data_IF_194813017581
#
_entry.id   IF_194813017581
#
_cell.length_a   1.000
_cell.length_b   1.000
_cell.length_c   1.000
_cell.angle_alpha   90.00
_cell.angle_beta   90.00
_cell.angle_gamma   90.00
#
_symmetry.space_group_name_H-M   'P 1'
#
loop_
_entity.id
_entity.type
_entity.pdbx_description
1 polymer ?
#
# COMPACT_ATOMS: atom_id res chain seq x y z
N UNK A 1 -9.02 -10.71 5.20
CA UNK A 1 -8.23 -12.02 4.74
C UNK A 1 -8.79 -12.27 3.44
N UNK A 2 -7.04 -13.25 2.78
CA UNK A 2 -7.31 -13.94 1.71
C UNK A 2 -7.17 -15.51 1.87
N UNK A 3 -7.51 -16.10 1.22
CA UNK A 3 -7.01 -17.72 0.87
C UNK A 3 -5.79 -18.23 0.20
N UNK A 4 -5.35 -19.15 0.05
CA UNK A 4 -4.52 -20.05 -0.70
C UNK A 4 -6.05 -19.80 -2.72
N UNK A 5 -4.97 -19.45 -3.34
CA UNK A 5 -5.65 -19.81 -4.90
C UNK A 5 -6.13 -18.19 -4.92
N UNK A 6 -6.16 -16.84 -3.91
CA UNK A 6 -6.47 -15.69 -4.40
C UNK A 6 -5.44 -14.87 -5.11
N UNK A 7 -5.97 -14.24 -5.81
CA UNK A 7 -4.99 -13.37 -7.00
C UNK A 7 -4.30 -11.95 -6.18
N UNK A 8 -3.15 -11.75 -6.18
CA UNK A 8 -2.83 -10.98 -6.22
C UNK A 8 -2.37 -9.96 -6.99
N UNK A 9 -2.94 -8.66 -7.47
CA UNK A 9 -2.32 -7.65 -8.59
C UNK A 9 -0.92 -6.87 -8.11
N UNK A 10 0.09 -6.76 -9.00
CA UNK A 10 1.43 -6.48 -8.67
C UNK A 10 1.03 -4.72 -9.95
N UNK A 11 0.92 -3.46 -9.27
CA UNK A 11 1.50 -2.31 -10.47
C UNK A 11 2.71 -1.51 -9.65
N UNK A 12 2.61 -0.83 -10.55
CA UNK A 12 4.04 0.23 -10.26
C UNK A 12 3.18 1.38 -10.62
N UNK A 13 2.47 2.17 -9.45
CA UNK A 13 1.85 3.48 -9.32
C UNK A 13 3.02 4.72 -9.66
N UNK A 14 4.29 4.56 -9.24
CA UNK A 14 5.00 5.77 -8.93
C UNK A 14 6.59 5.48 -10.25
N UNK A 15 7.68 4.97 -9.59
CA UNK A 15 9.01 4.91 -10.27
C UNK A 15 8.76 3.47 -10.81
N UNK A 16 9.88 3.26 -11.64
CA UNK A 16 10.57 2.12 -13.05
C UNK A 16 10.55 0.85 -11.68
N UNK A 17 10.55 0.10 -12.58
CA UNK A 17 10.17 -1.65 -12.18
C UNK A 17 11.47 -1.88 -12.11
N UNK A 18 11.94 -3.22 -11.42
CA UNK A 18 13.42 -4.44 -11.31
C UNK A 18 12.61 -5.21 -11.97
N UNK A 19 12.85 -5.94 -13.00
CA UNK A 19 12.43 -7.17 -13.47
C UNK A 19 12.81 -8.62 -12.88
N UNK A 20 14.08 -8.27 -12.35
CA UNK A 20 14.26 -9.20 -11.08
C UNK A 20 13.64 -9.65 -9.63
N UNK A 21 13.52 -8.30 -8.98
CA UNK A 21 12.96 -7.69 -8.23
C UNK A 21 11.59 -8.02 -8.04
N UNK A 22 10.92 -8.07 -9.03
CA UNK A 22 9.70 -8.43 -9.32
C UNK A 22 9.47 -9.98 -9.89
N UNK A 23 10.41 -10.62 -10.09
CA UNK A 23 10.30 -12.09 -10.38
C UNK A 23 10.49 -12.83 -9.06
N UNK A 24 11.36 -12.54 -8.50
CA UNK A 24 11.27 -12.78 -7.22
C UNK A 24 9.97 -12.79 -6.14
N UNK A 25 9.45 -11.53 -6.35
CA UNK A 25 7.97 -11.67 -6.12
C UNK A 25 7.14 -12.43 -6.19
N UNK A 26 6.88 -12.64 -7.41
CA UNK A 26 5.55 -13.84 -7.73
C UNK A 26 6.27 -15.38 -7.33
N UNK A 27 7.45 -15.32 -7.26
CA UNK A 27 8.15 -16.43 -6.57
C UNK A 27 7.40 -16.87 -4.93
N UNK A 28 7.23 -15.71 -4.33
CA UNK A 28 7.56 -15.84 -3.37
C UNK A 28 5.71 -15.78 -3.02
N UNK A 29 5.05 -14.90 -3.74
CA UNK A 29 3.37 -15.43 -3.63
C UNK A 29 3.03 -16.82 -4.36
N UNK A 30 3.49 -17.11 -5.41
CA UNK A 30 3.50 -18.73 -5.59
C UNK A 30 3.84 -19.70 -4.42
N UNK A 31 4.70 -19.22 -3.59
CA UNK A 31 5.39 -20.40 -2.42
C UNK A 31 3.87 -19.96 -1.45
N UNK A 32 3.21 -19.12 -1.38
CA UNK A 32 2.19 -18.95 -0.15
C UNK A 32 0.69 -19.64 -1.58
N UNK A 33 0.76 -20.37 -2.02
CA UNK A 33 -0.39 -20.60 -2.76
C UNK A 33 -1.36 -19.39 -3.23
N UNK A 34 -0.80 -18.33 -3.77
CA UNK A 34 -1.42 -17.35 -4.39
C UNK A 34 -0.72 -16.95 -5.47
N UNK A 35 -1.99 -16.34 -6.80
CA UNK A 35 -1.63 -16.25 -7.75
C UNK A 35 -1.16 -14.92 -8.15
N UNK A 36 0.11 -14.75 -8.79
CA UNK A 36 0.77 -12.99 -8.89
C UNK A 36 -0.20 -12.91 -10.72
N UNK A 37 -0.47 -11.11 -10.49
CA UNK A 37 -0.90 -10.98 -11.93
C UNK A 37 -0.38 -9.53 -12.16
N UNK A 38 0.66 -9.32 -13.17
CA UNK A 38 0.46 -8.03 -13.34
C UNK A 38 0.10 -7.23 -14.61
N UNK A 39 0.11 -5.54 -14.19
CA UNK A 39 -0.62 -4.59 -15.14
C UNK A 39 0.18 -4.91 -16.03
N UNK A 40 -1.01 -4.57 -17.08
CA UNK A 40 -0.42 -4.51 -18.68
C UNK A 40 1.01 -3.58 -18.72
N UNK A 41 1.21 -2.42 -18.34
CA UNK A 41 1.98 -1.60 -18.18
C UNK A 41 3.30 -1.26 -17.31
N UNK A 42 3.27 -2.26 -15.78
CA UNK A 42 4.29 -2.28 -15.08
C UNK A 42 5.81 -2.62 -15.34
N UNK A 43 6.03 -2.87 -16.43
CA UNK A 43 7.49 -2.70 -17.47
C UNK A 43 7.91 -1.38 -18.31
N UNK A 44 6.90 -0.36 -17.96
CA UNK A 44 7.39 0.52 -19.08
C UNK A 44 8.02 1.22 -18.39
N UNK A 45 8.60 1.95 -19.29
CA UNK A 45 9.48 3.09 -18.62
C UNK A 45 9.43 4.86 -19.43
N UNK A 46 9.35 5.55 -18.83
CA UNK A 46 9.21 7.15 -18.96
C UNK A 46 10.29 7.75 -18.22
N UNK A 47 11.50 7.90 -18.28
CA UNK A 47 12.51 8.91 -17.25
C UNK A 47 12.64 8.03 -16.44
N UNK A 48 11.90 8.53 -14.98
CA UNK A 48 11.87 7.47 -13.58
C UNK A 48 11.13 7.27 -13.09
N UNK A 49 9.63 7.17 -14.26
CA UNK A 49 8.22 6.35 -13.76
C UNK A 49 8.06 4.99 -14.70
N UNK A 50 6.95 4.52 -13.95
CA UNK A 50 6.80 2.86 -14.70
C UNK A 50 6.20 3.85 -16.28
N UNK A 51 6.52 4.35 -17.14
CA UNK A 51 5.46 4.69 -18.35
C UNK A 51 5.12 5.82 -17.86
N UNK A 52 3.92 6.33 -18.38
CA UNK A 52 3.26 7.86 -18.29
C UNK A 52 2.25 7.19 -17.51
N UNK A 53 1.48 8.88 -16.90
CA UNK A 53 0.88 8.51 -16.11
C UNK A 53 -0.72 8.31 -16.72
N UNK A 54 -0.67 7.86 -17.93
CA UNK A 54 -2.08 7.16 -18.40
C UNK A 54 -1.71 5.46 -18.49
N UNK A 55 -1.06 5.47 -18.79
CA UNK A 55 -0.70 3.60 -18.49
C UNK A 55 -0.36 3.11 -17.16
N UNK A 56 0.21 4.34 -16.34
CA UNK A 56 0.00 3.79 -14.81
C UNK A 56 -1.56 3.77 -14.19
N UNK A 57 -2.00 5.08 -14.77
CA UNK A 57 -3.76 5.01 -14.22
C UNK A 57 -4.62 3.92 -14.46
N UNK A 58 -3.92 3.02 -16.27
CA UNK A 58 -4.78 2.64 -16.16
C UNK A 58 -4.69 0.91 -15.81
N UNK A 59 -3.26 1.07 -15.23
CA UNK A 59 -2.75 -0.48 -14.27
C UNK A 59 -3.69 -0.07 -13.07
N UNK A 60 -3.93 1.18 -12.48
CA UNK A 60 -4.54 1.44 -11.25
C UNK A 60 -5.99 0.71 -10.93
N UNK A 61 -6.76 1.37 -12.36
CA UNK A 61 -7.73 1.31 -12.63
C UNK A 61 -8.48 -0.24 -13.07
N UNK A 62 -7.71 -0.89 -13.68
CA UNK A 62 -8.13 -2.14 -13.94
C UNK A 62 -7.83 -3.06 -12.86
N UNK A 63 -6.61 -2.59 -11.86
CA UNK A 63 -6.87 -3.29 -10.34
C UNK A 63 -7.88 -3.11 -9.37
N UNK A 64 -8.16 -1.37 -9.46
CA UNK A 64 -9.42 -1.54 -9.00
C UNK A 64 -10.60 -2.33 -9.28
N UNK A 65 -11.21 -2.61 -10.66
CA UNK A 65 -12.12 -2.93 -11.50
C UNK A 65 -12.11 -4.34 -11.17
N UNK A 66 -10.85 -5.15 -11.19
CA UNK A 66 -10.55 -6.74 -11.14
C UNK A 66 -11.60 -7.14 -10.30
N UNK A 67 -12.17 -8.39 -10.91
CA UNK A 67 -13.96 -8.99 -9.97
C UNK A 67 -13.24 -9.90 -8.96
N UNK A 68 -11.99 -10.56 -9.17
CA UNK A 68 -11.70 -11.33 -7.66
C UNK A 68 -10.67 -11.43 -7.03
N UNK A 69 -9.55 -10.29 -7.63
CA UNK A 69 -8.28 -9.86 -6.80
C UNK A 69 -8.98 -9.33 -5.10
N UNK A 70 -7.91 -10.11 -4.60
CA UNK A 70 -7.71 -9.61 -3.28
C UNK A 70 -7.08 -8.40 -2.58
N UNK A 71 -5.78 -8.28 -3.36
CA UNK A 71 -4.74 -7.57 -2.50
C UNK A 71 -4.00 -6.85 -4.09
N UNK A 72 -3.95 -5.27 -3.89
CA UNK A 72 -3.26 -4.79 -4.86
C UNK A 72 -2.00 -4.56 -4.32
N UNK A 73 -1.03 -4.81 -4.57
CA UNK A 73 0.19 -4.99 -4.09
C UNK A 73 1.41 -3.61 -5.13
N UNK A 74 1.14 -2.36 -4.10
CA UNK A 74 2.18 -1.40 -5.05
C UNK A 74 4.25 -2.04 -5.37
N UNK A 75 4.20 -1.67 -6.53
CA UNK A 75 5.93 -2.79 -6.36
C UNK A 75 7.04 -1.79 -6.03
N UNK A 76 6.70 -0.33 -6.10
CA UNK A 76 7.30 0.66 -5.31
C UNK A 76 6.94 2.09 -5.03
N UNK A 77 7.32 2.76 -4.47
CA UNK A 77 6.69 3.85 -3.91
C UNK A 77 8.21 5.30 -5.25
N UNK A 78 8.32 6.03 -4.16
CA UNK A 78 9.08 7.73 -5.31
C UNK A 78 8.45 8.56 -4.96
N UNK A 79 7.87 8.57 -6.11
CA UNK A 79 6.70 10.15 -6.88
C UNK A 79 5.62 9.23 -8.03
N UNK A 80 4.80 9.72 -7.73
CA UNK A 80 3.94 9.55 -9.07
C UNK A 80 2.55 9.37 -8.92
N UNK A 81 1.94 8.34 -7.76
CA UNK A 81 0.64 7.97 -7.18
C UNK A 81 -0.14 8.89 -6.96
N UNK A 82 0.06 9.62 -6.42
CA UNK A 82 -0.76 11.00 -6.51
C UNK A 82 -1.67 11.85 -7.55
N UNK A 83 -0.58 11.59 -8.65
CA UNK A 83 -1.07 12.11 -9.97
C UNK A 83 -1.97 11.26 -10.90
N UNK A 84 -2.36 10.00 -10.09
CA UNK A 84 -3.18 8.91 -10.90
C UNK A 84 -4.90 9.35 -9.94
N UNK A 85 -4.64 9.78 -9.09
CA UNK A 85 -5.79 9.42 -7.97
C UNK A 85 -7.09 10.24 -8.39
N UNK A 86 -6.85 11.06 -9.10
CA UNK A 86 -8.10 12.31 -9.19
C UNK A 86 -9.03 11.43 -10.21
N UNK A 87 -9.05 10.71 -11.22
CA UNK A 87 -9.40 10.20 -12.18
C UNK A 87 -9.91 9.21 -11.93
N UNK A 88 -9.65 8.30 -10.79
CA UNK A 88 -9.98 7.11 -10.62
C UNK A 88 -11.73 6.68 -9.95
N UNK A 89 -12.17 5.50 -11.24
CA UNK A 89 -13.54 5.42 -10.85
C UNK A 89 -13.18 4.53 -9.82
N UNK A 90 -13.96 4.61 -8.44
CA UNK A 90 -13.80 3.89 -7.41
C UNK A 90 -14.62 2.82 -7.27
N UNK A 91 -15.84 2.76 -8.04
CA UNK A 91 -16.97 1.94 -8.13
C UNK A 91 -16.49 0.79 -7.85
N UNK A 92 -16.33 0.01 -8.82
CA UNK A 92 -15.83 -1.89 -8.89
C UNK A 92 -15.25 -1.67 -7.35
N UNK A 93 -14.14 -0.89 -6.97
CA UNK A 93 -13.19 -1.46 -5.83
C UNK A 93 -14.38 -1.35 -4.46
N UNK A 94 -15.25 -0.33 -4.44
CA UNK A 94 -16.26 -0.43 -3.13
C UNK A 94 -17.21 -1.36 -3.31
N UNK A 95 -17.50 -1.94 -4.21
CA UNK A 95 -18.33 -3.29 -4.60
C UNK A 95 -17.43 -4.31 -4.09
N UNK A 96 -16.28 -4.55 -3.98
CA UNK A 96 -15.32 -5.70 -4.04
C UNK A 96 -14.06 -4.80 -3.11
N UNK A 97 -13.74 -4.00 -2.33
CA UNK A 97 -13.03 -3.83 -1.42
C UNK A 97 -11.95 -4.84 -1.50
N UNK A 98 -10.47 -4.41 -1.68
CA UNK A 98 -9.01 -5.54 -2.17
C UNK A 98 -8.07 -4.51 -0.86
N UNK A 99 -7.27 -5.13 -0.68
CA UNK A 99 -5.84 -4.59 0.44
C UNK A 99 -4.92 -4.07 -1.14
N UNK A 100 -5.04 -2.72 -0.53
CA UNK A 100 -3.69 -1.87 -1.18
C UNK A 100 -2.51 -1.94 -0.29
N UNK A 101 -1.60 -2.25 -0.68
CA UNK A 101 0.13 -2.64 0.18
C UNK A 101 0.60 -1.79 -0.37
N UNK A 102 1.53 -1.47 0.49
CA UNK A 102 2.80 -0.25 0.32
C UNK A 102 3.09 0.84 1.07
N UNK A 103 4.05 0.99 0.85
CA UNK A 103 4.56 2.79 2.10
C UNK A 103 5.22 3.52 1.21
N UNK A 104 6.07 4.69 1.56
CA UNK A 104 6.64 5.85 0.99
C UNK A 104 5.56 6.59 0.24
N UNK A 105 5.62 6.65 -0.88
CA UNK A 105 4.56 7.34 -1.78
C UNK A 105 3.44 6.71 -1.89
N UNK A 106 3.13 5.61 -1.69
CA UNK A 106 1.92 4.87 -1.74
C UNK A 106 1.05 5.74 -0.79
N UNK A 107 1.47 6.24 0.89
CA UNK A 107 0.69 6.71 1.45
C UNK A 107 -0.10 7.56 0.92
N UNK A 108 0.17 8.46 -0.63
CA UNK A 108 -1.07 9.01 -0.85
C UNK A 108 -2.34 7.63 -1.24
N UNK A 109 -2.48 6.70 -1.54
CA UNK A 109 -3.20 5.73 -1.84
C UNK A 109 -3.83 5.32 -0.57
N UNK A 110 -2.71 5.00 0.43
CA UNK A 110 -3.86 5.20 1.72
C UNK A 110 -4.57 6.40 2.25
N UNK A 111 -3.52 7.68 2.53
CA UNK A 111 -4.83 8.70 2.41
C UNK A 111 -6.62 8.68 1.51
N UNK A 112 -6.32 8.13 0.36
CA UNK A 112 -7.23 7.59 -0.79
C UNK A 112 -7.93 6.83 -0.16
N UNK A 113 -7.55 5.99 0.04
CA UNK A 113 -8.28 4.41 0.54
C UNK A 113 -8.83 5.02 2.24
N UNK A 114 -8.31 5.67 2.24
CA UNK A 114 -9.05 5.88 4.10
C UNK A 114 -9.94 6.64 4.05
N UNK A 115 -9.48 7.95 2.97
CA UNK A 115 -10.63 9.05 3.49
C UNK A 115 -12.14 9.12 2.45
N UNK A 116 -11.48 9.04 0.94
CA UNK A 116 -12.42 8.84 -0.23
C UNK A 116 -13.12 7.50 0.47
N UNK A 117 -12.43 6.41 0.24
CA UNK A 117 -13.37 5.11 0.24
C UNK A 117 -13.47 4.49 1.61
N UNK A 118 -13.28 5.33 2.65
CA UNK A 118 -13.79 4.37 4.01
C UNK A 118 -13.12 3.35 4.32
N UNK A 119 -12.34 2.82 3.41
CA UNK A 119 -11.54 1.51 3.54
C UNK A 119 -9.90 1.44 3.69
N UNK A 120 -10.08 0.13 5.13
CA UNK A 120 -8.41 -0.05 5.52
C UNK A 120 -7.87 -0.38 4.44
N UNK A 121 -6.31 -0.29 4.63
CA UNK A 121 -5.20 -0.43 3.84
C UNK A 121 -4.01 -0.82 4.76
N UNK A 122 -2.71 -1.40 3.69
CA UNK A 122 -1.65 -2.18 4.88
C UNK A 122 -0.49 -1.14 4.01
N UNK A 123 -0.13 -0.32 5.53
CA UNK A 123 1.26 0.00 5.34
C UNK A 123 2.00 -1.49 5.43
N UNK A 124 2.63 -1.58 4.51
CA UNK A 124 3.86 -2.63 4.81
C UNK A 124 4.97 -2.25 3.17
N UNK A 125 5.98 -3.56 3.30
CA UNK A 125 7.21 -3.66 2.72
C UNK A 125 6.24 -3.85 1.28
N UNK A 126 6.95 -3.32 0.43
CA UNK A 126 6.82 -3.50 -1.09
C UNK A 126 7.86 -4.35 -2.16
N UNK A 127 7.28 -5.02 -3.48
CA UNK A 127 8.06 -5.73 -3.81
C UNK A 127 9.49 -5.50 -4.29
N UNK A 128 9.73 -4.67 -4.39
CA UNK A 128 11.09 -4.00 -4.56
C UNK A 128 12.10 -4.15 -3.37
N UNK A 129 11.54 -4.31 -2.19
CA UNK A 129 12.65 -4.83 -0.80
C UNK A 129 12.70 -5.96 -0.77
N UNK A 130 11.82 -7.10 -1.55
CA UNK A 130 11.59 -8.70 -1.39
C UNK A 130 12.94 -8.69 -0.66
N UNK A 131 13.77 -8.89 -1.71
CA UNK A 131 15.18 -9.41 -2.09
C UNK A 131 15.78 -9.34 -1.18
N UNK A 132 15.97 -7.73 0.23
CA UNK A 132 16.67 -7.66 1.06
C UNK A 132 15.99 -7.76 2.55
N UNK A 133 14.20 -8.53 2.36
CA UNK A 133 13.81 -8.57 3.60
C UNK A 133 14.05 -9.49 4.82
N UNK A 134 13.59 -9.20 5.78
CA UNK A 134 13.79 -10.44 6.97
C UNK A 134 12.44 -11.38 6.34
N UNK A 135 13.02 -12.45 6.72
CA UNK A 135 11.65 -13.68 6.75
C UNK A 135 10.81 -13.29 8.13
N UNK A 136 11.07 -12.83 8.79
CA UNK A 136 10.45 -12.18 9.93
C UNK A 136 9.26 -10.95 9.27
N UNK A 137 9.43 -10.27 8.90
CA UNK A 137 8.99 -9.02 8.16
C UNK A 137 7.74 -9.92 6.73
N UNK A 138 8.77 -10.73 6.34
CA UNK A 138 7.33 -11.11 5.29
C UNK A 138 6.49 -12.16 5.66
N UNK A 139 7.27 -12.89 6.93
CA UNK A 139 6.12 -13.73 7.78
C UNK A 139 4.48 -12.74 8.08
N UNK A 140 4.76 -11.64 8.67
CA UNK A 140 4.26 -10.52 9.47
C UNK A 140 3.10 -10.34 8.72
N UNK A 141 2.92 -10.06 7.45
CA UNK A 141 2.61 -9.60 6.28
C UNK A 141 1.58 -10.91 5.23
N UNK A 142 2.58 -11.76 5.17
CA UNK A 142 1.58 -13.14 4.94
C UNK A 142 0.75 -13.92 6.32
N UNK A 143 1.68 -13.62 7.79
CA UNK A 143 -0.06 -13.78 8.50
C UNK A 143 -0.94 -12.85 8.63
N UNK A 144 -0.74 -11.65 8.49
CA UNK A 144 -1.86 -10.76 8.30
C UNK A 144 -2.47 -10.58 7.10
N UNK A 145 -2.37 -10.87 6.35
CA UNK A 145 -2.97 -11.40 4.74
C UNK A 145 -3.72 -12.23 5.45
N UNK A 146 -3.32 -13.84 5.52
CA UNK A 146 -4.23 -14.81 5.79
C UNK A 146 -5.30 -14.57 6.65
N UNK A 147 -4.38 -14.15 8.25
CA UNK A 147 -5.11 -14.72 9.54
C UNK A 147 -6.08 -13.28 10.21
N UNK A 148 -5.29 -12.38 9.68
CA UNK A 148 -5.70 -10.67 10.04
C UNK A 148 -5.10 -11.08 11.25
N UNK A 149 -4.86 -9.47 12.07
CA UNK A 149 -4.70 -9.21 13.72
C UNK A 149 -2.95 -9.31 13.48
N UNK A 150 -2.16 -7.99 14.07
CA UNK A 150 -1.22 -7.61 14.03
C UNK A 150 -0.69 -7.50 15.70
N UNK A 151 -0.23 -8.23 16.47
CA UNK A 151 0.72 -7.83 17.49
C UNK A 151 2.10 -7.65 17.44
N UNK A 152 2.50 -5.80 17.95
CA UNK A 152 3.58 -5.77 18.58
C UNK A 152 4.20 -5.55 19.49
N UNK A 153 5.16 -5.97 19.96
CA UNK A 153 5.90 -5.50 21.12
C UNK A 153 7.28 -5.01 21.37
N UNK A 154 7.02 -3.61 21.86
CA UNK A 154 8.55 -3.10 21.67
C UNK A 154 8.91 -2.64 23.28
N UNK A 155 10.36 -2.33 23.30
CA UNK A 155 10.97 -2.64 24.47
C UNK A 155 10.83 -1.09 24.92
N UNK A 156 10.46 -1.33 26.02
CA UNK A 156 9.87 0.55 27.33
C UNK A 156 10.79 0.95 26.82
N UNK A 157 10.64 2.13 26.93
CA UNK A 157 11.43 3.57 26.52
C UNK A 157 11.10 4.46 28.02
N UNK A 158 12.05 5.40 28.62
CA UNK A 158 11.70 6.42 29.35
C UNK A 158 10.35 7.66 28.92
N UNK A 159 10.15 7.63 27.56
CA UNK A 159 9.21 8.11 27.32
C UNK A 159 7.93 7.94 27.02
N UNK A 160 7.61 6.34 27.01
CA UNK A 160 6.36 5.93 26.82
C UNK A 160 5.63 6.16 27.71
N UNK A 161 4.25 6.65 27.50
CA UNK A 161 3.82 6.73 28.51
C UNK A 161 2.05 5.89 28.53
N UNK A 162 1.84 5.40 29.66
CA UNK A 162 1.34 3.84 29.94
C UNK A 162 -0.09 4.25 30.02
N UNK A 163 -1.01 2.79 29.43
CA UNK A 163 -2.49 3.39 28.75
C UNK A 163 -2.78 2.23 27.42
N UNK A 164 -3.94 2.05 27.98
CA UNK A 164 -4.69 1.47 26.80
C UNK A 164 -5.74 2.30 26.10
N UNK A 165 -5.69 2.37 24.26
CA UNK A 165 -6.44 3.22 24.21
C UNK A 165 -7.02 2.18 22.62
N UNK A 166 -8.38 2.79 22.37
CA UNK A 166 -8.82 2.26 20.99
C UNK A 166 -9.63 3.07 20.12
N UNK A 167 -9.03 2.70 18.91
CA UNK A 167 -8.79 3.59 17.29
C UNK A 167 -8.42 3.53 16.50
N UNK A 168 -8.67 4.11 15.32
CA UNK A 168 -8.39 3.97 13.48
C UNK A 168 -7.14 4.66 13.93
N UNK A 169 -6.18 4.22 12.80
CA UNK A 169 -5.14 4.35 13.10
C UNK A 169 -4.83 4.66 11.72
N UNK A 170 -4.24 5.74 11.36
CA UNK A 170 -3.78 6.93 10.57
C UNK A 170 -2.40 7.06 10.15
N UNK A 171 -1.70 6.64 9.43
CA UNK A 171 -0.10 7.26 9.19
C UNK A 171 0.27 6.75 7.83
N UNK A 172 1.54 7.15 7.89
CA UNK A 172 2.53 6.96 7.02
C UNK A 172 3.57 7.95 6.73
N UNK A 173 4.25 7.67 5.26
CA UNK A 173 5.41 8.82 5.22
C UNK A 173 4.94 10.30 5.47
N UNK A 174 5.81 11.17 6.60
CA UNK A 174 5.65 12.19 7.26
C UNK A 174 5.12 13.47 6.33
N UNK A 175 6.40 13.44 5.39
CA UNK A 175 6.64 14.21 3.86
C UNK A 175 5.45 14.36 3.22
N UNK A 176 4.71 12.91 2.79
CA UNK A 176 4.13 12.63 2.24
C UNK A 176 2.12 13.23 3.11
N UNK A 177 2.23 12.91 3.97
CA UNK A 177 1.09 13.09 4.89
C UNK A 177 0.97 14.69 5.14
N UNK A 178 2.05 15.53 5.37
CA UNK A 178 2.18 16.84 5.12
C UNK A 178 1.68 17.44 3.81
N UNK A 179 2.34 17.03 2.52
CA UNK A 179 1.72 17.41 1.26
C UNK A 179 0.28 17.28 1.41
N UNK A 180 -0.64 16.25 2.01
CA UNK A 180 -2.09 16.09 1.81
C UNK A 180 -2.82 17.05 1.98
N UNK A 181 -2.32 17.88 3.09
CA UNK A 181 -2.85 19.12 3.92
C UNK A 181 -3.37 20.21 2.98
N UNK A 182 -4.75 20.37 3.29
CA UNK A 182 -5.63 21.71 2.48
C UNK A 182 -5.95 20.51 1.12
N UNK A 183 -5.92 19.20 1.11
CA UNK A 183 -6.38 18.35 -0.34
C UNK A 183 -7.39 17.69 0.00
N UNK A 184 -8.05 17.41 -0.69
CA UNK A 184 -9.42 15.95 -0.23
C UNK A 184 -8.93 14.70 0.03
N UNK A 185 -7.52 14.72 0.26
CA UNK A 185 -7.01 13.41 0.48
C UNK A 185 -5.79 13.63 2.08
N UNK A 186 -6.35 14.76 2.83
CA UNK A 186 -6.14 15.19 3.84
C UNK A 186 -6.86 14.29 5.19
N UNK A 187 -6.15 13.34 6.03
CA UNK A 187 -6.50 12.97 7.07
C UNK A 187 -7.34 13.74 8.05
N UNK A 188 -8.75 13.03 8.23
CA UNK A 188 -9.51 14.28 9.29
C UNK A 188 -8.62 13.92 10.42
N UNK A 189 -7.97 14.76 11.37
CA UNK A 189 -7.95 14.94 12.54
C UNK A 189 -8.41 15.57 13.27
N UNK A 190 -9.66 15.33 13.78
CA UNK A 190 -10.34 15.70 14.96
C UNK A 190 -9.98 14.85 16.05
N UNK A 191 -9.73 16.00 16.72
CA UNK A 191 -8.93 15.92 18.22
C UNK A 191 -7.41 15.18 18.29
N UNK A 192 -6.90 15.42 17.36
CA UNK A 192 -5.28 14.52 17.44
C UNK A 192 -4.67 15.91 17.55
N UNK A 193 -4.08 16.08 18.46
CA UNK A 193 -2.51 16.55 18.43
C UNK A 193 -1.39 16.27 18.35
N UNK A 194 -1.01 16.64 17.00
CA UNK A 194 0.10 15.73 16.53
C UNK A 194 1.27 17.06 18.10
N UNK A 195 1.56 16.53 18.74
CA UNK A 195 2.54 16.61 19.27
C UNK A 195 4.07 15.65 19.04
N UNK A 196 4.35 16.79 18.04
CA UNK A 196 5.92 16.56 18.26
C UNK A 196 6.52 16.64 19.35
N UNK A 197 7.83 15.89 19.83
CA UNK A 197 8.45 15.94 21.07
C UNK A 197 9.66 17.12 20.71
N UNK A 198 8.87 18.06 21.27
CA UNK A 198 9.86 18.99 20.96
C UNK A 198 11.44 18.87 22.25
N UNK A 199 12.45 18.68 21.25
CA UNK A 199 13.73 18.19 21.69
C UNK A 199 14.28 19.49 22.91
#
# INVERSE_FOLDING_TARGET
>A
KINKGDEVILIAPSRKVDLSALEITEEWLKKQDLVPLRGEHILKEEGIFAGTDSERKHDLQWAFDHPTAKVIWCYRGGYGSVRLLEDINPSRFLEKPKWIVGFSDITFMHCFSNIILNTASIHSTMPINIPDNTSKSMKSLSDFLFYGGLQYEWKENKHNKYGQIKGKIVGGNLTVLCATLGTNYQPAVSYTHLTLPTT
#
